data_IF_826702448156
#
_entry.id   IF_826702448156
#
_cell.length_a   1.000
_cell.length_b   1.000
_cell.length_c   1.000
_cell.angle_alpha   90.00
_cell.angle_beta   90.00
_cell.angle_gamma   90.00
#
_symmetry.space_group_name_H-M   'P 1'
#
loop_
_entity.id
_entity.type
_entity.pdbx_description
1 polymer ?
#
# COMPACT_ATOMS: atom_id res chain seq x y z
N UNK A 1 1.12 4.79 21.02
CA UNK A 1 2.94 4.60 21.62
C UNK A 1 3.57 3.14 21.49
N UNK A 2 2.82 2.25 21.84
CA UNK A 2 3.04 0.46 22.08
C UNK A 2 3.49 0.32 20.35
N UNK A 3 2.61 0.17 19.56
CA UNK A 3 2.62 -0.30 18.26
C UNK A 3 3.97 0.68 17.97
N UNK A 4 4.28 1.87 17.24
CA UNK A 4 5.68 2.55 16.95
C UNK A 4 7.06 1.80 17.68
N UNK A 5 6.89 1.62 18.71
CA UNK A 5 7.87 1.07 19.49
C UNK A 5 7.98 -0.39 19.13
N UNK A 6 7.37 -2.06 19.27
CA UNK A 6 7.35 -2.80 19.17
C UNK A 6 7.79 -2.90 17.31
N UNK A 7 7.13 -1.78 16.58
CA UNK A 7 7.74 -1.98 14.71
C UNK A 7 9.33 -1.09 14.91
N UNK A 8 9.53 -0.62 15.81
CA UNK A 8 11.02 -0.39 15.34
C UNK A 8 12.05 -0.98 16.48
N UNK A 9 11.51 -0.74 17.78
CA UNK A 9 12.81 -1.12 18.94
C UNK A 9 12.20 -3.03 19.44
N UNK A 10 12.41 -2.83 20.54
CA UNK A 10 12.48 -3.82 21.34
C UNK A 10 13.23 -5.41 20.71
N UNK A 11 13.37 -6.45 21.46
CA UNK A 11 14.10 -8.06 21.20
C UNK A 11 14.23 -8.37 19.80
N UNK A 12 12.67 -8.05 19.19
CA UNK A 12 12.32 -8.85 17.76
C UNK A 12 11.66 -7.56 17.14
N UNK A 13 11.80 -6.56 16.42
CA UNK A 13 11.45 -5.31 15.56
C UNK A 13 10.21 -5.85 14.47
N UNK A 14 9.06 -5.60 14.61
CA UNK A 14 8.21 -6.02 13.42
C UNK A 14 9.26 -5.42 12.09
N UNK A 15 9.55 -4.53 12.28
CA UNK A 15 10.95 -3.98 10.76
C UNK A 15 11.79 -4.77 10.20
N UNK A 16 12.44 -5.75 11.19
CA UNK A 16 13.33 -6.55 11.09
C UNK A 16 12.63 -8.11 10.33
N UNK A 17 11.42 -8.10 10.67
CA UNK A 17 10.78 -9.50 10.05
C UNK A 17 10.21 -9.58 8.89
N UNK A 18 9.57 -10.34 7.91
CA UNK A 18 8.70 -10.27 6.86
C UNK A 18 7.36 -9.63 6.92
N UNK A 19 7.18 -9.39 8.32
CA UNK A 19 5.29 -8.80 7.95
C UNK A 19 5.59 -7.34 8.19
N UNK A 20 6.57 -6.56 7.93
CA UNK A 20 7.00 -4.81 8.40
C UNK A 20 5.94 -4.44 7.02
N UNK A 21 5.88 -4.88 5.94
CA UNK A 21 4.85 -4.53 4.73
C UNK A 21 3.14 -4.53 4.96
N UNK A 22 3.05 -5.73 5.79
CA UNK A 22 1.53 -6.26 5.82
C UNK A 22 1.32 -5.08 6.80
N UNK A 23 2.21 -4.68 8.15
CA UNK A 23 2.11 -4.43 9.45
C UNK A 23 1.81 -2.76 9.35
N UNK A 24 2.79 -2.41 8.30
CA UNK A 24 2.56 -0.72 7.96
C UNK A 24 1.36 -0.71 7.11
N UNK A 25 0.77 -1.80 6.49
CA UNK A 25 -0.13 -1.39 5.98
C UNK A 25 -1.34 -1.60 6.18
N UNK A 26 -1.84 -2.26 6.89
CA UNK A 26 -2.82 -2.57 7.85
C UNK A 26 -2.77 -1.38 8.94
N UNK A 27 -1.89 -1.14 9.61
CA UNK A 27 -1.87 0.05 10.44
C UNK A 27 -2.27 1.02 9.94
N UNK A 28 -1.60 1.61 9.51
CA UNK A 28 -1.61 2.92 7.87
C UNK A 28 -2.54 2.98 7.37
N UNK A 29 -3.28 1.67 6.68
CA UNK A 29 -4.38 1.75 5.28
C UNK A 29 -5.69 1.39 6.11
N UNK A 30 -5.89 0.79 7.28
CA UNK A 30 -6.87 0.72 7.66
C UNK A 30 -7.26 0.89 9.05
N UNK A 31 -6.41 1.00 9.93
CA UNK A 31 -6.91 1.01 11.27
C UNK A 31 -7.05 2.89 11.65
N UNK A 32 -6.18 3.46 11.04
CA UNK A 32 -6.33 4.79 11.38
C UNK A 32 -7.42 5.18 10.43
N UNK A 33 -7.94 4.62 9.18
CA UNK A 33 -8.94 5.22 8.40
C UNK A 33 -9.97 4.80 9.52
N UNK A 34 -10.34 3.65 10.00
CA UNK A 34 -11.65 3.23 10.85
C UNK A 34 -11.44 3.81 11.91
N UNK A 35 -10.36 4.33 12.86
CA UNK A 35 -10.45 4.82 13.79
C UNK A 35 -10.87 6.56 13.56
N UNK A 36 -10.64 6.96 12.46
CA UNK A 36 -10.84 8.07 12.06
C UNK A 36 -12.45 8.53 11.60
N UNK A 37 -12.96 7.28 10.84
CA UNK A 37 -14.45 6.59 10.57
C UNK A 37 -15.25 6.75 11.78
N UNK A 38 -14.66 6.19 13.01
CA UNK A 38 -15.47 5.83 14.34
C UNK A 38 -15.79 6.74 14.86
N UNK A 39 -14.43 8.07 14.96
CA UNK A 39 -14.47 9.41 15.70
C UNK A 39 -15.70 10.44 15.19
N UNK A 40 -15.88 10.30 13.97
CA UNK A 40 -16.78 11.31 12.99
C UNK A 40 -18.31 10.81 12.86
N UNK A 41 -18.25 9.11 13.18
CA UNK A 41 -19.74 8.57 13.18
C UNK A 41 -20.19 8.14 14.63
N UNK A 42 -19.67 7.29 15.13
CA UNK A 42 -20.07 7.14 16.16
C UNK A 42 -20.14 5.15 16.14
N UNK A 43 -20.13 4.51 14.67
CA UNK A 43 -19.65 3.57 14.69
C UNK A 43 -19.22 3.05 13.53
N UNK A 44 -18.95 1.63 13.50
CA UNK A 44 -17.83 1.31 12.38
C UNK A 44 -19.36 0.25 11.07
N UNK A 45 -19.02 0.38 10.06
CA UNK A 45 -19.26 0.25 8.78
C UNK A 45 -18.53 -1.08 8.45
N UNK A 46 -18.73 -1.93 7.96
CA UNK A 46 -18.03 -3.08 7.16
C UNK A 46 -17.74 -2.58 6.00
N UNK A 47 -18.04 -1.45 5.03
CA UNK A 47 -18.02 -0.95 3.94
C UNK A 47 -16.82 -0.07 3.88
N UNK A 48 -16.12 0.42 5.00
CA UNK A 48 -14.91 0.82 5.32
C UNK A 48 -13.43 0.25 5.41
N UNK A 49 -13.98 -1.00 5.86
CA UNK A 49 -13.33 -2.27 5.94
C UNK A 49 -12.82 -2.57 4.80
N UNK A 50 -13.86 -2.45 3.69
CA UNK A 50 -13.65 -2.92 2.38
C UNK A 50 -12.44 -2.13 1.49
N UNK A 51 -13.09 -0.66 1.90
CA UNK A 51 -12.30 0.46 0.36
C UNK A 51 -11.39 0.56 1.49
N UNK A 52 -10.93 0.23 2.82
CA UNK A 52 -9.28 0.90 3.01
C UNK A 52 -8.46 -0.59 2.63
N UNK A 53 -8.87 -1.77 2.17
CA UNK A 53 -7.78 -3.00 1.53
C UNK A 53 -7.11 -2.71 0.43
N UNK A 54 -7.69 -1.63 -0.68
CA UNK A 54 -6.13 -1.11 -1.29
C UNK A 54 -5.77 -0.26 -1.21
N UNK A 55 -5.91 0.36 0.05
CA UNK A 55 -4.79 1.32 0.82
C UNK A 55 -4.06 0.89 1.53
N UNK A 56 -4.54 -0.29 1.99
CA UNK A 56 -3.38 -0.99 2.58
C UNK A 56 -2.40 -1.70 1.88
N UNK A 57 -2.79 -2.16 0.76
CA UNK A 57 -1.58 -2.90 -0.11
C UNK A 57 -0.98 -1.33 -0.80
N UNK A 58 -1.58 -0.10 -0.87
CA UNK A 58 -0.36 0.22 -1.73
C UNK A 58 0.71 1.55 -0.60
N UNK A 59 -0.07 1.04 0.84
CA UNK A 59 1.24 1.38 1.80
C UNK A 59 1.60 0.56 2.02
N UNK A 60 1.58 -0.79 2.07
CA UNK A 60 2.60 -1.33 2.34
C UNK A 60 3.54 -1.88 1.38
N UNK A 61 3.44 -1.35 0.01
CA UNK A 61 4.30 -1.58 -1.23
C UNK A 61 5.12 -0.49 -1.08
N UNK A 62 4.94 0.95 -0.47
CA UNK A 62 5.90 2.01 -0.14
C UNK A 62 6.99 1.16 0.96
N UNK A 63 6.57 0.81 1.89
CA UNK A 63 7.17 0.38 2.92
C UNK A 63 8.16 -1.36 1.88
N UNK A 64 7.75 -2.41 0.98
CA UNK A 64 8.02 -2.69 0.47
C UNK A 64 9.44 -2.41 -0.90
N UNK A 65 9.08 -1.26 -1.54
CA UNK A 65 9.87 -0.25 -2.37
C UNK A 65 11.19 0.05 -0.94
N UNK A 66 10.65 0.32 0.09
CA UNK A 66 12.10 1.53 0.30
C UNK A 66 13.15 -0.47 1.24
N UNK A 67 12.16 -1.48 1.52
CA UNK A 67 13.29 -2.72 1.88
C UNK A 67 14.07 -3.13 0.73
N UNK A 68 13.30 -3.45 -0.55
CA UNK A 68 13.97 -3.39 -1.75
C UNK A 68 15.29 -3.04 -1.98
N UNK A 69 15.59 -1.75 -1.93
CA UNK A 69 16.50 -0.09 -1.96
C UNK A 69 17.28 -0.57 -1.33
N UNK A 70 17.30 -1.03 0.42
CA UNK A 70 17.83 -1.21 1.52
C UNK A 70 18.70 -2.55 1.74
N UNK A 71 17.43 -3.46 0.86
CA UNK A 71 18.08 -5.04 0.90
C UNK A 71 19.15 -5.60 0.82
N UNK A 72 20.71 -5.13 0.51
CA UNK A 72 22.09 -5.46 1.19
C UNK A 72 22.72 -4.94 2.16
N UNK A 73 22.51 -3.54 2.85
CA UNK A 73 22.86 -3.18 3.62
C UNK A 73 21.66 -3.45 4.53
N UNK A 74 20.67 -3.91 4.39
CA UNK A 74 19.73 -4.53 6.06
C UNK A 74 20.23 -6.03 6.36
N UNK A 75 20.51 -6.74 4.72
CA UNK A 75 20.65 -8.33 5.14
C UNK A 75 21.80 -8.30 6.09
N UNK A 76 22.92 -7.46 5.71
CA UNK A 76 24.24 -7.37 6.42
C UNK A 76 24.44 -6.97 8.03
N UNK A 77 23.11 -6.50 8.10
CA UNK A 77 22.98 -6.23 9.57
C UNK A 77 21.93 -7.27 10.60
N UNK A 78 21.48 -8.30 9.53
CA UNK A 78 20.85 -9.48 9.94
C UNK A 78 19.36 -9.27 10.47
N UNK A 79 18.76 -8.33 9.34
CA UNK A 79 17.32 -8.10 9.23
C UNK A 79 16.93 -9.29 8.31
N UNK A 80 15.79 -9.91 8.21
CA UNK A 80 15.56 -10.86 7.74
C UNK A 80 13.77 -10.60 7.07
N UNK A 81 13.70 -9.52 6.18
CA UNK A 81 12.41 -8.68 5.64
C UNK A 81 12.01 -9.39 4.44
N UNK A 82 10.98 -9.08 3.93
CA UNK A 82 10.31 -9.34 3.05
C UNK A 82 10.95 -9.76 1.96
N UNK A 83 11.68 -8.57 1.47
CA UNK A 83 12.52 -8.44 0.08
C UNK A 83 13.92 -9.15 0.02
N UNK A 84 14.21 -9.22 1.62
CA UNK A 84 15.53 -10.35 1.54
C UNK A 84 15.16 -11.41 1.49
N UNK A 85 14.39 -12.22 1.77
CA UNK A 85 13.42 -13.40 1.88
C UNK A 85 13.44 -14.33 0.39
N UNK A 86 12.38 -12.87 -0.43
CA UNK A 86 12.36 -13.44 -1.76
C UNK A 86 13.31 -13.08 -2.75
N UNK A 87 14.41 -12.29 -2.25
CA UNK A 87 15.50 -11.76 -2.86
C UNK A 87 14.68 -10.80 -4.83
N UNK A 88 15.29 -9.82 -4.94
CA UNK A 88 15.55 -8.88 -5.76
C UNK A 88 14.07 -8.88 -6.75
N UNK A 89 14.20 -10.37 -7.58
CA UNK A 89 13.32 -10.29 -8.82
C UNK A 89 12.15 -10.94 -8.13
N UNK A 90 12.07 -11.55 -7.26
CA UNK A 90 10.20 -11.95 -6.74
C UNK A 90 10.53 -11.12 -6.12
N UNK A 91 10.86 -9.93 -5.29
CA UNK A 91 10.49 -8.95 -4.33
C UNK A 91 9.58 -7.75 -5.76
N UNK A 92 10.10 -7.91 -6.79
CA UNK A 92 9.96 -6.69 -7.78
C UNK A 92 8.30 -7.47 -8.66
N UNK A 93 8.35 -9.00 -8.73
CA UNK A 93 7.30 -9.77 -9.18
C UNK A 93 5.76 -9.24 -8.04
N UNK A 94 6.30 -9.63 -6.79
CA UNK A 94 5.52 -9.24 -5.76
C UNK A 94 5.04 -8.15 -5.71
N UNK A 95 5.69 -7.06 -6.06
CA UNK A 95 4.77 -5.59 -6.35
C UNK A 95 3.98 -5.47 -7.03
N UNK A 96 4.72 -5.73 -8.00
CA UNK A 96 3.73 -5.81 -9.70
C UNK A 96 2.58 -6.58 -9.47
N UNK A 97 2.60 -7.81 -8.85
CA UNK A 97 1.10 -8.91 -8.32
C UNK A 97 0.09 -7.64 -7.06
N UNK A 98 0.73 -7.54 -6.30
CA UNK A 98 0.36 -6.88 -5.02
C UNK A 98 -0.59 -5.11 -5.99
N UNK A 99 0.27 -5.00 -6.83
CA UNK A 99 -0.45 -3.42 -7.73
C UNK A 99 -1.86 -4.16 -8.33
N UNK A 100 -1.65 -4.88 -8.99
CA UNK A 100 -2.66 -5.65 -9.57
C UNK A 100 -4.09 -5.89 -8.97
N UNK A 101 -3.59 -6.83 -7.64
CA UNK A 101 -4.96 -6.88 -6.75
C UNK A 101 -5.25 -6.01 -6.04
N UNK A 102 -4.62 -5.01 -6.26
CA UNK A 102 -5.17 -3.44 -5.68
C UNK A 102 -6.43 -2.87 -6.29
N UNK A 103 -5.92 -3.17 -7.62
CA UNK A 103 -6.95 -2.38 -8.58
C UNK A 103 -8.08 -2.99 -9.25
N UNK A 104 -7.61 -4.52 -9.42
CA UNK A 104 -8.96 -5.76 -9.14
C UNK A 104 -9.84 -5.35 -7.56
N UNK A 105 -9.21 -5.48 -6.94
CA UNK A 105 -10.14 -4.94 -5.45
C UNK A 105 -11.04 -3.80 -5.55
N UNK A 106 -10.15 -2.86 -6.15
CA UNK A 106 -10.69 -1.38 -6.23
C UNK A 106 -12.47 -1.70 -7.20
N UNK A 107 -12.26 -2.55 -8.78
CA UNK A 107 -13.09 -3.44 -9.63
C UNK A 107 -14.12 -3.90 -8.52
N UNK A 108 -13.74 -4.56 -7.64
CA UNK A 108 -14.50 -5.71 -6.73
C UNK A 108 -15.12 -4.67 -6.12
N UNK A 109 -14.91 -4.27 -4.99
CA UNK A 109 -15.09 -3.07 -4.21
C UNK A 109 -16.69 -2.04 -5.36
N UNK A 110 -16.17 -1.77 -6.56
CA UNK A 110 -16.85 -1.43 -7.06
C UNK A 110 -18.20 -1.60 -7.70
N UNK A 111 -18.22 -2.87 -7.52
CA UNK A 111 -19.36 -3.78 -8.50
C UNK A 111 -20.27 -4.57 -7.52
N UNK A 112 -19.82 -5.38 -6.09
CA UNK A 112 -19.86 -6.32 -5.54
C UNK A 112 -19.90 -6.05 -4.44
N UNK A 113 -19.72 -4.70 -3.93
CA UNK A 113 -19.41 -4.91 -2.22
C UNK A 113 -20.96 -3.42 -2.07
N UNK A 114 -21.73 -4.34 -1.29
CA UNK A 114 -22.68 -2.96 -0.70
C UNK A 114 -22.30 -0.95 -0.33
N UNK A 115 -22.52 -0.64 -1.27
CA UNK A 115 -22.05 0.68 -1.41
C UNK A 115 -21.04 1.04 -2.12
N UNK A 116 -20.83 0.28 -2.72
CA UNK A 116 -20.18 0.48 -3.94
C UNK A 116 -19.89 1.51 -5.25
N UNK A 117 -19.09 2.45 -5.76
CA UNK A 117 -19.91 2.98 -6.93
C UNK A 117 -18.95 3.10 -8.04
N UNK A 118 -19.27 3.43 -9.33
CA UNK A 118 -18.48 3.78 -10.40
C UNK A 118 -17.46 4.85 -10.26
N UNK A 119 -17.48 6.00 -9.50
CA UNK A 119 -16.50 6.79 -9.41
C UNK A 119 -15.65 6.56 -8.38
N UNK A 120 -14.91 5.47 -7.88
CA UNK A 120 -14.23 4.66 -7.33
C UNK A 120 -13.23 4.60 -8.41
N UNK A 121 -13.72 3.76 -9.31
CA UNK A 121 -12.84 3.42 -10.88
C UNK A 121 -11.87 4.72 -10.85
N UNK A 122 -12.41 5.92 -10.29
CA UNK A 122 -10.85 7.39 -10.57
C UNK A 122 -9.41 7.05 -10.20
N UNK A 123 -9.74 5.95 -9.35
CA UNK A 123 -8.05 5.60 -8.78
C UNK A 123 -7.37 4.84 -9.85
N UNK A 124 -7.90 4.14 -10.92
CA UNK A 124 -7.34 3.17 -11.68
C UNK A 124 -6.64 4.58 -13.37
N UNK A 125 -7.25 5.71 -12.91
CA UNK A 125 -5.90 6.56 -13.51
C UNK A 125 -4.66 6.89 -13.17
N UNK A 126 -4.40 6.37 -12.16
CA UNK A 126 -3.30 5.91 -11.55
C UNK A 126 -2.40 5.23 -11.80
N UNK A 127 -2.87 4.07 -12.93
CA UNK A 127 -2.13 3.24 -13.53
C UNK A 127 -0.67 3.26 -13.78
N UNK A 128 -0.52 4.33 -14.58
CA UNK A 128 0.94 4.65 -15.70
C UNK A 128 2.43 4.28 -14.44
N UNK A 129 1.30 4.92 -12.93
CA UNK A 129 2.98 5.01 -11.93
C UNK A 129 3.43 3.60 -11.57
N UNK A 130 2.83 2.70 -11.40
CA UNK A 130 3.05 1.33 -10.86
C UNK A 130 4.09 0.94 -11.71
N UNK A 131 3.76 0.68 -13.13
CA UNK A 131 4.07 0.33 -14.51
C UNK A 131 5.46 1.02 -14.64
N UNK A 132 5.68 2.22 -13.81
CA UNK A 132 7.21 2.99 -13.77
C UNK A 132 7.86 2.48 -12.36
N UNK A 133 7.24 2.23 -11.74
CA UNK A 133 7.94 2.09 -10.23
C UNK A 133 8.29 0.34 -10.57
N UNK A 134 7.56 -0.87 -11.69
CA UNK A 134 8.05 -1.98 -11.31
C UNK A 134 9.27 -1.92 -12.80
N UNK A 135 9.18 -1.52 -13.90
CA UNK A 135 10.17 -1.30 -14.89
C UNK A 135 11.68 -0.31 -14.07
N UNK A 136 11.50 0.66 -13.55
CA UNK A 136 12.48 0.81 -12.60
C UNK A 136 13.48 -0.20 -12.05
N UNK A 137 12.90 -0.71 -11.08
CA UNK A 137 13.55 -1.63 -10.29
C UNK A 137 13.60 -2.74 -10.80
N UNK A 138 13.06 -2.98 -11.94
CA UNK A 138 13.95 -4.32 -12.85
C UNK A 138 15.41 -4.03 -13.18
N UNK A 139 15.44 -2.40 -13.98
CA UNK A 139 16.41 -1.97 -14.33
C UNK A 139 17.81 -1.31 -13.51
N UNK A 140 17.35 -1.73 -12.39
CA UNK A 140 18.07 -0.61 -11.50
C UNK A 140 18.35 -1.43 -10.23
N UNK A 141 20.01 -1.83 -9.45
CA UNK A 141 20.32 -2.28 -8.44
C UNK A 141 20.73 -1.44 -7.20
N UNK A 142 21.54 -0.56 -7.68
CA UNK A 142 21.54 -0.04 -6.18
C UNK A 142 20.58 1.35 -5.56
N UNK A 143 21.37 1.68 -4.27
CA UNK A 143 20.25 2.22 -3.88
C UNK A 143 19.80 4.04 -4.13
N UNK A 144 20.91 4.39 -5.17
CA UNK A 144 20.73 5.79 -5.99
C UNK A 144 19.55 5.62 -6.93
N UNK A 145 20.25 4.03 -7.77
CA UNK A 145 19.72 4.19 -9.18
C UNK A 145 18.13 3.50 -8.63
N UNK A 146 17.65 3.09 -7.88
CA UNK A 146 16.17 2.78 -7.19
C UNK A 146 15.51 4.00 -6.91
N UNK A 147 16.00 5.11 -6.34
CA UNK A 147 14.97 6.39 -5.94
C UNK A 147 14.15 6.63 -6.90
N UNK A 148 14.19 6.77 -8.22
CA UNK A 148 13.25 6.62 -9.51
C UNK A 148 12.08 6.33 -9.21
N UNK A 149 12.78 4.45 -8.85
CA UNK A 149 11.73 3.72 -8.72
C UNK A 149 10.50 3.51 -7.61
N UNK A 150 11.31 3.89 -6.28
CA UNK A 150 10.77 4.66 -5.03
C UNK A 150 9.94 5.72 -5.30
N UNK A 151 10.42 6.79 -5.74
CA UNK A 151 9.39 8.25 -5.85
C UNK A 151 7.71 7.79 -7.12
N UNK A 152 8.30 6.43 -8.17
CA UNK A 152 7.35 6.18 -9.10
C UNK A 152 6.24 5.39 -7.78
N UNK A 153 6.55 4.85 -6.81
CA UNK A 153 5.97 3.90 -6.41
C UNK A 153 4.90 4.77 -5.19
N UNK A 154 5.61 6.26 -4.58
CA UNK A 154 4.95 7.20 -3.59
C UNK A 154 4.06 7.79 -4.19
N UNK A 155 4.73 8.18 -5.56
CA UNK A 155 3.36 8.78 -6.18
C UNK A 155 2.26 7.96 -6.66
N UNK A 156 2.68 6.51 -7.06
CA UNK A 156 1.25 5.83 -6.87
C UNK A 156 0.40 5.38 -5.64
N UNK A 157 0.58 6.05 -4.80
CA UNK A 157 0.01 5.69 -3.40
C UNK A 157 -0.64 7.18 -3.28
N UNK A 158 0.15 8.84 -3.78
CA UNK A 158 -0.60 9.64 -3.52
C UNK A 158 -1.63 9.58 -4.53
N UNK A 159 -1.38 9.81 -6.04
CA UNK A 159 -2.40 9.63 -6.96
C UNK A 159 -3.55 8.58 -6.53
N UNK A 160 -3.22 7.29 -6.25
CA UNK A 160 -4.13 6.54 -6.07
C UNK A 160 -5.15 7.04 -4.84
N UNK A 161 -4.35 6.89 -3.84
CA UNK A 161 -5.32 7.37 -2.48
C UNK A 161 -6.14 9.05 -3.26
N UNK A 162 -5.57 9.68 -3.32
CA UNK A 162 -6.41 11.37 -4.08
C UNK A 162 -7.39 11.34 -4.71
N UNK A 163 -7.12 10.50 -5.73
CA UNK A 163 -8.31 9.71 -6.48
C UNK A 163 -9.35 8.96 -6.36
N UNK A 164 -9.11 7.98 -5.35
CA UNK A 164 -9.65 7.09 -4.62
C UNK A 164 -11.00 7.72 -3.43
N UNK A 165 -10.39 8.57 -3.00
CA UNK A 165 -11.14 9.78 -1.97
C UNK A 165 -12.26 10.29 -2.51
N UNK A 166 -11.34 10.98 -3.78
CA UNK A 166 -12.26 11.90 -4.54
C UNK A 166 -13.38 11.14 -5.27
N UNK A 167 -13.46 10.13 -5.52
CA UNK A 167 -14.20 9.35 -5.77
C UNK A 167 -15.41 8.51 -4.83
N UNK A 168 -14.92 8.61 -3.71
CA UNK A 168 -15.58 8.60 -2.07
C UNK A 168 -16.45 9.49 -2.22
N UNK A 169 -15.97 10.60 -2.22
CA UNK A 169 -16.42 12.01 -1.88
C UNK A 169 -17.81 11.85 -3.13
N UNK A 170 -17.37 12.03 -4.35
CA UNK A 170 -18.22 12.47 -5.34
C UNK A 170 -19.66 11.23 -5.16
N UNK A 171 -19.31 9.88 -4.92
CA UNK A 171 -20.01 9.13 -4.73
C UNK A 171 -21.02 9.24 -3.54
N UNK A 172 -20.77 9.95 -2.40
CA UNK A 172 -21.36 10.85 -1.36
C UNK A 172 -22.55 11.70 -1.78
N UNK A 173 -21.92 12.64 -2.62
CA UNK A 173 -22.77 13.77 -3.52
C UNK A 173 -23.91 13.35 -4.18
N UNK A 174 -23.14 12.40 -5.04
CA UNK A 174 -24.28 11.84 -6.17
C UNK A 174 -25.06 10.78 -5.83
N UNK A 175 -25.53 10.60 -4.90
CA UNK A 175 -25.48 9.05 -4.27
C UNK A 175 -25.87 7.57 -5.16
N UNK A 176 -24.21 7.54 -5.25
CA UNK A 176 -23.80 6.51 -6.25
C UNK A 176 -24.02 5.57 -7.00
N UNK A 177 -23.50 6.32 -8.34
CA UNK A 177 -23.49 5.59 -9.28
C UNK A 177 -22.94 4.10 -9.11
#
# INVERSE_FOLDING_TARGET
MAVGYLYTGGPLPISWTPFGELFSGVFMGMIIILIAFFIQTGNLQSFVVWISIPIVITIGLINMANNIRDRVKDKESGRKTLPILLGKNNSVRFLGLMYIIAYVLVIYITFFIPGGSIFFLLALLSFPMPIKAVRRFKKNDTPQTMMPAMAATGKTNTFFGLLYALGIYISALLGGI
#
